data_IF_681643701111
#
_entry.id   IF_681643701111
#
_cell.length_a   1.000
_cell.length_b   1.000
_cell.length_c   1.000
_cell.angle_alpha   90.00
_cell.angle_beta   90.00
_cell.angle_gamma   90.00
#
_symmetry.space_group_name_H-M   'P 1'
#
loop_
_entity.id
_entity.type
_entity.pdbx_description
1 polymer ?
#
# COMPACT_ATOMS: atom_id res chain seq x y z
N UNK A 1 54.42 16.05 -21.68
CA UNK A 1 54.03 15.34 -20.45
C UNK A 1 52.50 16.03 -20.68
N UNK A 2 52.21 15.52 -21.17
CA UNK A 2 50.32 15.18 -21.60
C UNK A 2 49.49 14.12 -21.81
N UNK A 3 49.31 13.31 -21.21
CA UNK A 3 48.46 11.74 -21.34
C UNK A 3 48.20 11.07 -20.23
N UNK A 4 48.42 11.41 -18.63
CA UNK A 4 48.41 10.00 -17.60
C UNK A 4 46.52 10.67 -16.82
N UNK A 5 45.72 11.69 -17.00
CA UNK A 5 45.12 12.35 -16.05
C UNK A 5 43.54 11.93 -16.45
N UNK A 6 43.73 11.02 -17.43
CA UNK A 6 42.34 10.14 -17.90
C UNK A 6 41.77 8.92 -17.57
N UNK A 7 42.68 8.28 -17.58
CA UNK A 7 42.19 6.72 -17.26
C UNK A 7 41.94 6.24 -15.47
N UNK A 8 41.95 7.17 -14.65
CA UNK A 8 41.80 7.31 -13.50
C UNK A 8 40.27 7.16 -12.63
N UNK A 9 39.26 7.75 -13.69
CA UNK A 9 37.84 8.33 -13.58
C UNK A 9 37.17 6.98 -13.41
N UNK A 10 36.94 5.55 -13.99
CA UNK A 10 35.70 4.59 -14.05
C UNK A 10 36.68 3.75 -12.43
N UNK A 11 37.72 3.58 -11.76
CA UNK A 11 37.65 3.25 -10.62
C UNK A 11 36.89 3.51 -9.39
N UNK A 12 36.92 5.61 -9.64
CA UNK A 12 36.54 6.22 -8.14
C UNK A 12 34.91 6.04 -8.38
N UNK A 13 34.25 6.06 -9.45
CA UNK A 13 32.78 5.85 -9.90
C UNK A 13 32.49 4.64 -9.09
N UNK A 14 33.16 3.48 -9.48
CA UNK A 14 32.53 2.26 -9.12
C UNK A 14 32.37 1.77 -7.52
N UNK A 15 33.91 2.82 -6.80
CA UNK A 15 34.08 2.52 -5.56
C UNK A 15 32.71 3.76 -4.65
N UNK A 16 32.29 5.01 -5.38
CA UNK A 16 31.28 5.35 -4.97
C UNK A 16 29.90 5.06 -5.00
N UNK A 17 29.49 4.19 -5.65
CA UNK A 17 28.25 3.82 -6.03
C UNK A 17 28.11 1.98 -4.86
N UNK A 18 29.50 1.49 -5.10
CA UNK A 18 29.57 0.58 -3.99
C UNK A 18 29.30 1.27 -2.89
N UNK A 19 29.58 2.61 -2.12
CA UNK A 19 29.48 2.96 -0.92
C UNK A 19 28.02 3.21 -0.99
N UNK A 20 27.44 3.89 -2.21
CA UNK A 20 26.09 4.40 -2.03
C UNK A 20 25.30 3.56 -1.99
N UNK A 21 25.25 1.90 -2.36
CA UNK A 21 24.56 0.37 -2.17
C UNK A 21 24.78 0.29 -0.42
N UNK A 22 25.70 0.41 0.35
CA UNK A 22 26.14 0.06 1.40
C UNK A 22 25.13 1.14 2.16
N UNK A 23 25.28 2.75 1.76
CA UNK A 23 24.83 3.56 2.79
C UNK A 23 23.29 3.76 2.72
N UNK A 24 22.69 3.00 1.29
CA UNK A 24 21.05 3.29 1.40
C UNK A 24 20.23 1.83 1.92
N UNK A 25 21.39 1.10 2.45
CA UNK A 25 20.91 -0.03 2.88
C UNK A 25 21.10 0.04 4.41
N UNK A 26 22.28 0.57 4.82
CA UNK A 26 22.42 1.01 6.35
C UNK A 26 21.18 2.30 6.88
N UNK A 27 21.07 2.78 5.34
CA UNK A 27 19.91 4.17 6.54
C UNK A 27 18.58 3.33 6.42
N UNK A 28 17.91 2.49 5.76
CA UNK A 28 17.10 1.78 5.61
C UNK A 28 16.79 1.00 7.09
N UNK A 29 18.08 0.02 7.17
CA UNK A 29 18.31 -0.54 8.76
C UNK A 29 18.32 0.46 9.45
N UNK A 30 19.01 1.45 9.76
CA UNK A 30 19.35 2.87 10.72
C UNK A 30 18.05 3.27 11.07
N UNK A 31 17.06 3.06 10.56
CA UNK A 31 15.45 4.11 10.44
C UNK A 31 14.92 2.97 10.87
N UNK A 32 14.66 1.62 10.41
CA UNK A 32 13.98 0.49 11.20
C UNK A 32 14.65 0.39 12.74
N UNK A 33 15.93 0.40 12.96
CA UNK A 33 16.62 -0.17 14.18
C UNK A 33 16.34 1.45 14.97
N UNK A 34 16.40 2.47 14.59
CA UNK A 34 16.14 3.69 15.32
C UNK A 34 14.58 3.61 15.76
N UNK A 35 13.37 3.51 15.01
CA UNK A 35 12.43 3.24 15.35
C UNK A 35 11.93 2.14 16.43
N UNK A 36 13.15 0.91 16.15
CA UNK A 36 12.51 -0.20 17.75
C UNK A 36 13.91 0.74 18.77
N UNK A 37 14.89 1.72 18.95
CA UNK A 37 15.06 1.64 19.97
C UNK A 37 14.62 2.93 20.84
N UNK A 38 13.82 4.19 19.48
CA UNK A 38 13.45 5.28 20.51
C UNK A 38 12.16 4.95 20.97
N UNK A 39 11.55 4.23 21.34
CA UNK A 39 10.38 3.73 21.71
C UNK A 39 10.28 4.05 23.49
N UNK A 40 9.19 5.13 23.57
CA UNK A 40 8.73 5.31 24.93
C UNK A 40 8.35 4.13 25.57
N UNK A 41 9.26 3.77 26.83
CA UNK A 41 8.61 2.57 27.57
C UNK A 41 7.57 3.07 28.30
N UNK A 42 6.45 3.01 27.59
CA UNK A 42 4.77 2.93 28.28
C UNK A 42 4.45 2.06 29.24
N UNK A 43 4.26 3.02 30.66
CA UNK A 43 3.93 2.36 32.09
C UNK A 43 3.04 1.58 32.08
N UNK A 44 3.26 -0.15 32.03
CA UNK A 44 2.11 -0.89 32.69
C UNK A 44 0.86 -0.53 33.22
N UNK A 45 -0.06 0.17 32.93
CA UNK A 45 -1.70 0.53 33.36
C UNK A 45 -2.56 -0.60 33.33
N UNK A 46 -3.11 -1.65 34.41
CA UNK A 46 -3.88 -2.19 34.39
C UNK A 46 -5.52 -1.34 33.90
N UNK A 47 -5.54 -2.09 32.79
CA UNK A 47 -7.27 -1.68 32.65
C UNK A 47 -8.11 -2.92 32.67
N UNK A 48 -8.50 -2.54 33.22
CA UNK A 48 -10.10 -3.99 33.55
C UNK A 48 -10.88 -3.78 32.45
N UNK A 49 -11.08 -5.03 31.93
CA UNK A 49 -11.74 -5.52 31.00
C UNK A 49 -13.34 -5.10 31.31
N UNK A 50 -13.78 -4.61 31.12
CA UNK A 50 -15.73 -4.54 30.72
C UNK A 50 -15.99 -4.63 29.74
N UNK A 51 -16.92 -6.35 30.17
CA UNK A 51 -17.42 -7.01 28.77
C UNK A 51 -19.21 -5.53 28.75
N UNK A 52 -19.08 -5.27 27.07
CA UNK A 52 -20.37 -5.12 26.46
C UNK A 52 -20.32 -5.96 25.11
N UNK A 53 -20.75 -6.71 25.20
CA UNK A 53 -21.06 -7.33 24.24
C UNK A 53 -22.65 -7.20 23.80
N UNK A 54 -22.46 -5.67 22.91
CA UNK A 54 -23.89 -5.78 22.32
C UNK A 54 -23.86 -6.05 20.34
N UNK A 55 -24.79 -7.03 20.20
CA UNK A 55 -25.22 -7.71 19.17
C UNK A 55 -25.07 -6.84 17.80
N UNK A 56 -24.16 -6.43 16.68
CA UNK A 56 -24.09 -5.81 15.58
C UNK A 56 -24.89 -7.07 14.81
N UNK A 57 -26.24 -6.67 14.11
CA UNK A 57 -26.40 -7.61 13.55
C UNK A 57 -25.89 -8.08 12.55
N UNK A 58 -25.82 -9.16 12.10
CA UNK A 58 -25.15 -10.19 10.85
C UNK A 58 -25.51 -9.20 9.34
N UNK A 59 -24.58 -8.35 9.25
CA UNK A 59 -24.79 -8.06 7.78
C UNK A 59 -24.07 -9.45 7.01
N UNK A 60 -24.76 -9.89 5.88
CA UNK A 60 -24.15 -11.00 4.96
C UNK A 60 -22.95 -10.56 4.81
N UNK A 61 -21.58 -11.59 5.09
CA UNK A 61 -20.58 -11.63 4.38
C UNK A 61 -21.02 -11.70 2.99
N UNK A 62 -21.13 -11.16 2.21
CA UNK A 62 -20.84 -11.57 0.59
C UNK A 62 -19.43 -11.60 0.81
N UNK A 63 -19.70 -12.91 0.27
CA UNK A 63 -18.09 -13.78 -0.64
C UNK A 63 -17.68 -12.85 -1.38
N UNK A 64 -15.98 -12.59 -1.60
CA UNK A 64 -15.39 -11.92 -2.75
C UNK A 64 -15.79 -12.81 -3.72
N UNK A 65 -16.38 -11.89 -4.39
CA UNK A 65 -16.30 -12.47 -6.11
C UNK A 65 -14.67 -12.18 -6.52
N UNK A 66 -14.63 -13.57 -7.38
CA UNK A 66 -13.54 -14.04 -7.81
C UNK A 66 -12.92 -12.76 -8.92
N UNK A 67 -11.87 -11.92 -8.44
CA UNK A 67 -11.97 -10.74 -9.46
C UNK A 67 -10.45 -11.47 -9.98
N UNK A 68 -10.29 -11.47 -11.05
CA UNK A 68 -9.27 -12.01 -12.38
C UNK A 68 -7.96 -10.97 -12.21
N UNK A 69 -6.96 -11.39 -11.58
CA UNK A 69 -5.45 -10.73 -11.50
C UNK A 69 -5.19 -9.93 -13.06
N UNK A 70 -5.56 -9.38 -13.42
CA UNK A 70 -5.40 -8.35 -14.62
C UNK A 70 -5.29 -6.78 -14.00
N UNK A 71 -3.82 -6.71 -13.49
CA UNK A 71 -3.64 -5.20 -13.70
C UNK A 71 -4.48 -4.69 -14.46
N UNK A 72 -5.44 -3.82 -14.21
CA UNK A 72 -6.18 -2.80 -15.25
C UNK A 72 -5.13 -1.94 -15.66
N UNK A 73 -4.70 -2.09 -16.89
CA UNK A 73 -3.99 -1.11 -17.67
C UNK A 73 -5.00 -0.43 -18.64
N UNK A 74 -5.20 0.30 -18.56
CA UNK A 74 -6.30 1.48 -18.61
C UNK A 74 -5.86 1.50 -20.44
N UNK A 75 -6.47 1.04 -20.83
CA UNK A 75 -6.76 1.23 -22.30
C UNK A 75 -6.36 3.12 -22.26
N UNK A 76 -5.74 3.85 -22.61
CA UNK A 76 -5.74 5.11 -22.56
C UNK A 76 -6.44 5.38 -24.20
N UNK A 77 -7.58 5.65 -24.03
CA UNK A 77 -8.73 5.99 -25.27
C UNK A 77 -8.25 7.32 -25.99
N UNK A 78 -7.69 6.84 -27.08
CA UNK A 78 -7.60 7.31 -28.14
C UNK A 78 -8.24 7.96 -29.07
N UNK A 79 -8.55 9.27 -28.30
CA UNK A 79 -9.94 10.23 -29.22
C UNK A 79 -10.02 10.93 -28.28
N UNK A 80 -10.92 12.10 -28.46
CA UNK A 80 -11.12 13.17 -27.99
C UNK A 80 -12.56 13.49 -27.40
N UNK A 81 -12.90 11.98 -26.01
CA UNK A 81 -13.75 12.09 -25.35
C UNK A 81 -13.30 12.92 -23.69
N UNK A 82 -14.01 13.35 -23.60
CA UNK A 82 -13.99 14.43 -21.99
C UNK A 82 -13.57 13.08 -21.17
N UNK A 83 -12.72 13.83 -20.10
CA UNK A 83 -12.93 13.45 -18.95
C UNK A 83 -13.92 13.17 -18.38
N UNK A 84 -15.11 13.90 -18.16
CA UNK A 84 -16.52 13.74 -17.68
C UNK A 84 -17.46 12.48 -18.21
N UNK A 85 -17.01 12.61 -19.30
CA UNK A 85 -18.40 12.16 -20.48
C UNK A 85 -16.99 10.37 -19.91
N UNK A 86 -16.31 9.74 -20.28
CA UNK A 86 -15.29 8.95 -20.15
C UNK A 86 -15.74 8.27 -18.53
N UNK A 87 -16.14 9.02 -16.89
CA UNK A 87 -15.96 8.90 -15.59
C UNK A 87 -17.79 8.72 -15.87
N UNK A 88 -18.58 9.20 -16.45
CA UNK A 88 -20.02 9.35 -16.48
C UNK A 88 -20.08 7.72 -17.26
N UNK A 89 -19.70 7.14 -18.45
CA UNK A 89 -19.96 5.84 -18.91
C UNK A 89 -19.48 5.28 -17.75
N UNK A 90 -18.46 4.81 -17.12
CA UNK A 90 -17.73 4.19 -16.07
C UNK A 90 -18.56 3.76 -14.81
N UNK A 91 -19.09 4.78 -14.48
CA UNK A 91 -20.02 4.73 -13.30
C UNK A 91 -21.59 5.03 -13.50
N UNK A 92 -22.04 4.73 -14.85
CA UNK A 92 -23.24 4.04 -15.20
C UNK A 92 -23.50 2.65 -15.25
N UNK A 93 -22.26 1.98 -15.46
CA UNK A 93 -22.23 0.42 -15.00
C UNK A 93 -22.67 0.28 -14.00
N UNK A 94 -22.00 0.63 -13.07
CA UNK A 94 -22.62 -0.15 -11.53
C UNK A 94 -21.35 -1.19 -11.33
N UNK A 95 -20.72 -1.41 -11.94
CA UNK A 95 -19.65 -1.80 -11.83
C UNK A 95 -18.15 -1.83 -11.08
N UNK A 96 -17.47 -2.63 -9.45
CA UNK A 96 -17.15 -2.37 -9.11
C UNK A 96 -16.00 -1.67 -9.22
N UNK A 97 -14.97 -2.30 -10.36
CA UNK A 97 -13.89 -2.47 -11.39
C UNK A 97 -13.87 -0.63 -12.12
N UNK A 98 -15.08 -1.19 -12.50
CA UNK A 98 -15.16 0.21 -13.17
C UNK A 98 -15.46 1.29 -12.82
N UNK A 99 -16.11 1.71 -11.76
CA UNK A 99 -16.31 2.52 -10.23
C UNK A 99 -14.53 2.92 -9.82
N UNK A 100 -13.84 2.00 -9.27
CA UNK A 100 -12.81 1.88 -8.99
C UNK A 100 -11.38 2.63 -10.42
N UNK A 101 -11.89 2.45 -11.61
CA UNK A 101 -11.27 2.78 -12.60
C UNK A 101 -11.67 4.62 -12.76
N UNK A 102 -13.48 4.68 -12.73
CA UNK A 102 -13.69 6.32 -12.76
C UNK A 102 -13.12 6.89 -11.28
N UNK A 103 -12.93 6.23 -10.19
CA UNK A 103 -11.96 6.35 -8.95
C UNK A 103 -10.67 6.94 -9.52
N UNK A 104 -9.76 6.32 -10.03
CA UNK A 104 -8.59 6.68 -10.63
C UNK A 104 -8.30 7.79 -11.47
N UNK A 105 -8.91 7.86 -12.59
CA UNK A 105 -9.15 8.93 -13.39
C UNK A 105 -9.30 10.22 -12.83
N UNK A 106 -9.93 10.36 -11.78
CA UNK A 106 -10.42 11.55 -11.14
C UNK A 106 -9.29 11.88 -10.03
N UNK A 107 -8.55 10.71 -9.83
CA UNK A 107 -7.68 11.31 -7.83
C UNK A 107 -6.50 11.54 -9.25
N UNK A 108 -5.97 11.10 -10.19
CA UNK A 108 -5.33 11.31 -11.33
C UNK A 108 -5.33 12.76 -11.62
N UNK A 109 -5.98 13.59 -11.65
CA UNK A 109 -6.75 14.85 -12.42
C UNK A 109 -6.42 15.69 -10.84
N UNK A 110 -6.93 15.03 -9.50
CA UNK A 110 -6.72 15.83 -8.33
C UNK A 110 -5.17 15.82 -7.75
N UNK A 111 -4.55 14.83 -8.36
CA UNK A 111 -2.96 14.81 -8.06
C UNK A 111 -2.05 15.93 -9.01
N UNK A 112 -2.78 15.83 -10.18
CA UNK A 112 -1.96 16.99 -10.98
C UNK A 112 -2.42 18.18 -10.98
N UNK A 113 -3.34 18.50 -10.75
CA UNK A 113 -4.04 19.56 -9.97
C UNK A 113 -3.10 20.46 -9.21
N UNK A 114 -3.02 19.42 -8.65
CA UNK A 114 -2.10 19.78 -6.66
C UNK A 114 -0.64 20.17 -7.13
N UNK A 115 0.02 19.47 -8.24
CA UNK A 115 1.07 19.35 -8.52
C UNK A 115 1.85 19.01 -10.07
N UNK A 116 1.45 19.83 -10.82
CA UNK A 116 1.86 19.68 -11.99
C UNK A 116 3.26 19.05 -12.52
N UNK A 117 4.03 19.52 -11.81
CA UNK A 117 5.68 18.77 -11.59
C UNK A 117 5.74 17.47 -11.12
N UNK A 118 4.54 16.46 -10.71
CA UNK A 118 4.88 15.26 -9.91
C UNK A 118 5.68 14.24 -10.99
N UNK A 119 6.25 13.54 -10.06
CA UNK A 119 6.65 12.49 -10.39
C UNK A 119 5.98 11.28 -10.71
N UNK A 120 5.76 10.84 -12.03
CA UNK A 120 4.94 9.25 -12.68
C UNK A 120 5.81 8.41 -12.59
N UNK A 121 5.13 7.07 -11.98
CA UNK A 121 6.26 5.89 -12.45
C UNK A 121 5.81 5.56 -14.15
N UNK A 122 7.12 4.93 -14.32
CA UNK A 122 7.06 4.73 -15.52
C UNK A 122 7.88 3.09 -15.73
N UNK A 123 6.78 2.14 -16.53
CA UNK A 123 7.35 0.95 -16.10
C UNK A 123 8.72 0.34 -16.97
N UNK A 124 9.01 1.32 -18.23
CA UNK A 124 9.54 0.74 -19.20
C UNK A 124 11.01 1.41 -18.23
N UNK A 125 10.93 2.61 -17.94
CA UNK A 125 12.46 2.85 -17.16
C UNK A 125 12.59 2.34 -16.20
N UNK A 126 11.85 1.68 -15.28
CA UNK A 126 12.44 0.47 -14.43
C UNK A 126 12.80 -0.77 -14.90
N UNK A 127 12.34 -1.00 -16.30
CA UNK A 127 12.80 -2.34 -16.68
C UNK A 127 14.33 -2.03 -17.35
N UNK A 128 14.16 -0.62 -18.07
CA UNK A 128 15.58 -0.23 -18.62
C UNK A 128 16.60 0.08 -17.65
N UNK A 129 16.51 0.69 -16.39
CA UNK A 129 17.62 1.29 -16.12
C UNK A 129 17.43 0.44 -14.51
N UNK A 130 18.76 0.01 -14.55
CA UNK A 130 18.91 -1.41 -12.90
C UNK A 130 18.76 -0.18 -11.84
N UNK A 131 19.57 1.38 -11.82
CA UNK A 131 19.96 1.89 -11.05
C UNK A 131 18.83 3.11 -10.65
N UNK A 132 17.16 2.91 -11.52
CA UNK A 132 16.14 3.88 -11.31
C UNK A 132 15.36 2.29 -10.36
N UNK A 133 15.66 1.74 -9.66
CA UNK A 133 14.78 0.45 -9.25
C UNK A 133 13.87 0.64 -8.65
N UNK A 134 12.81 2.19 -8.44
CA UNK A 134 11.60 2.95 -8.23
C UNK A 134 10.74 3.51 -9.52
N UNK A 135 11.21 3.25 -11.15
CA UNK A 135 11.24 3.34 -12.00
C UNK A 135 10.01 4.74 -11.81
N UNK A 136 10.47 5.94 -11.38
CA UNK A 136 10.09 7.38 -10.88
C UNK A 136 10.68 8.70 -12.14
N UNK A 137 9.99 9.18 -12.56
CA UNK A 137 10.31 10.33 -13.43
C UNK A 137 9.46 11.58 -13.28
N UNK A 138 9.90 12.54 -13.61
CA UNK A 138 8.88 14.01 -13.44
C UNK A 138 8.13 13.59 -15.13
N UNK A 139 7.25 13.99 -15.15
CA UNK A 139 6.48 14.39 -16.47
C UNK A 139 7.21 15.25 -17.61
N UNK A 140 7.18 15.01 -18.58
CA UNK A 140 7.33 15.96 -19.65
C UNK A 140 6.38 16.74 -20.06
N UNK A 141 6.81 17.79 -20.82
CA UNK A 141 6.24 19.03 -20.80
C UNK A 141 4.85 18.72 -22.00
N UNK A 142 5.14 17.40 -22.98
CA UNK A 142 3.90 17.13 -23.52
C UNK A 142 2.80 16.33 -22.69
N UNK A 143 3.38 15.83 -21.69
CA UNK A 143 2.30 14.99 -20.92
C UNK A 143 1.65 15.82 -20.05
N UNK A 144 2.57 16.98 -19.72
CA UNK A 144 1.86 18.03 -18.63
C UNK A 144 0.52 18.78 -19.17
N UNK A 145 0.68 19.30 -20.55
CA UNK A 145 -0.20 19.37 -21.57
C UNK A 145 -1.25 18.64 -21.63
N UNK A 146 -1.03 17.59 -22.09
CA UNK A 146 -2.16 16.62 -22.21
C UNK A 146 -2.76 16.95 -21.00
N UNK A 147 -1.93 16.13 -20.02
CA UNK A 147 -3.13 16.51 -18.65
C UNK A 147 -3.74 17.44 -18.11
N UNK A 148 -3.38 18.91 -18.17
CA UNK A 148 -3.62 19.89 -18.45
C UNK A 148 -5.26 20.26 -19.08
N UNK A 149 -5.26 19.78 -20.52
CA UNK A 149 -6.26 19.89 -21.09
C UNK A 149 -7.24 18.90 -20.53
N UNK A 150 -6.71 17.72 -20.18
CA UNK A 150 -7.99 16.61 -19.59
C UNK A 150 -8.40 16.99 -18.27
N UNK A 151 -7.65 17.36 -17.42
CA UNK A 151 -7.43 17.73 -16.19
C UNK A 151 -8.26 19.12 -15.55
N UNK A 152 -8.21 20.29 -16.29
CA UNK A 152 -8.42 21.49 -16.21
C UNK A 152 -9.77 22.00 -16.07
N UNK A 153 -10.81 20.68 -16.63
CA UNK A 153 -12.20 21.23 -16.76
C UNK A 153 -12.86 20.51 -16.02
N UNK A 154 -12.37 19.59 -14.83
CA UNK A 154 -12.82 18.96 -13.80
C UNK A 154 -13.22 19.86 -12.51
N UNK A 155 -14.70 19.56 -12.67
CA UNK A 155 -15.58 20.34 -12.09
C UNK A 155 -15.46 19.56 -10.41
N UNK A 156 -15.72 20.77 -9.43
CA UNK A 156 -15.94 19.83 -7.38
C UNK A 156 -17.24 18.97 -7.45
N UNK A 157 -18.11 19.10 -7.90
CA UNK A 157 -19.08 17.79 -8.27
C UNK A 157 -18.29 16.47 -8.34
N UNK A 158 -17.27 16.05 -9.20
CA UNK A 158 -16.67 15.40 -10.12
C UNK A 158 -15.79 14.68 -8.61
N UNK A 159 -14.99 15.77 -8.54
CA UNK A 159 -13.43 15.96 -7.63
C UNK A 159 -14.55 15.14 -6.41
N UNK A 160 -15.71 15.50 -5.90
CA UNK A 160 -16.44 14.86 -4.50
C UNK A 160 -16.73 13.92 -4.64
N UNK A 161 -17.20 13.26 -6.04
CA UNK A 161 -18.07 11.77 -6.43
C UNK A 161 -16.96 11.06 -6.29
N UNK A 162 -15.77 11.11 -6.80
CA UNK A 162 -14.41 9.96 -6.76
C UNK A 162 -14.61 9.19 -5.29
N UNK A 163 -14.71 9.92 -4.25
CA UNK A 163 -14.71 9.43 -2.68
C UNK A 163 -16.11 8.53 -2.85
N UNK A 164 -17.41 8.32 -3.31
CA UNK A 164 -18.49 8.06 -3.15
C UNK A 164 -17.86 6.23 -4.66
N UNK A 165 -17.12 6.52 -5.56
CA UNK A 165 -16.86 5.52 -6.42
C UNK A 165 -15.81 5.05 -5.90
N UNK A 166 -15.28 5.61 -4.77
CA UNK A 166 -13.69 4.56 -4.51
C UNK A 166 -15.01 3.80 -3.16
N UNK A 167 -15.53 4.48 -2.54
CA UNK A 167 -16.14 3.76 -1.35
C UNK A 167 -16.70 2.44 -1.75
N UNK A 168 -17.68 2.68 -2.92
CA UNK A 168 -18.49 1.49 -3.54
C UNK A 168 -17.49 0.60 -4.27
N UNK A 169 -16.23 0.85 -4.58
CA UNK A 169 -14.86 0.04 -5.16
C UNK A 169 -14.48 -0.85 -4.26
N UNK A 170 -14.18 -0.38 -2.80
CA UNK A 170 -13.34 -0.71 -1.42
C UNK A 170 -14.38 -1.99 -0.60
N UNK A 171 -15.58 -1.51 -0.94
CA UNK A 171 -16.52 -2.17 -0.47
C UNK A 171 -16.56 -3.91 -1.11
N UNK A 172 -16.62 -3.17 -2.43
CA UNK A 172 -16.96 -4.78 -3.21
C UNK A 172 -15.08 -5.50 -2.94
N UNK A 173 -14.18 -4.97 -2.51
CA UNK A 173 -13.24 -5.50 -2.39
C UNK A 173 -12.36 -5.97 -3.29
N UNK A 174 -12.39 -4.69 -4.22
CA UNK A 174 -11.73 -4.39 -5.95
C UNK A 174 -9.97 -4.47 -5.26
N UNK A 175 -9.17 -4.89 -6.10
CA UNK A 175 -7.89 -4.92 -5.32
C UNK A 175 -7.02 -3.73 -5.84
N UNK A 176 -6.47 -2.89 -4.16
CA UNK A 176 -5.56 -1.84 -4.35
C UNK A 176 -6.95 -0.64 -3.62
N UNK A 177 -8.12 -0.88 -3.81
CA UNK A 177 -8.79 0.02 -3.17
C UNK A 177 -8.93 0.42 -2.01
N UNK A 178 -9.13 -0.67 -1.17
CA UNK A 178 -9.04 -0.58 0.22
C UNK A 178 -7.45 0.41 0.85
N UNK A 179 -6.60 0.62 0.04
CA UNK A 179 -5.71 0.94 0.01
C UNK A 179 -5.85 2.60 -0.14
N UNK A 180 -6.35 2.81 -1.58
CA UNK A 180 -6.65 3.71 -1.80
C UNK A 180 -7.60 4.54 -1.00
N UNK A 181 -8.57 3.73 -0.58
CA UNK A 181 -9.79 4.66 0.45
C UNK A 181 -9.17 5.06 1.78
N UNK A 182 -8.37 4.27 2.41
CA UNK A 182 -7.52 5.01 3.39
C UNK A 182 -6.57 5.99 3.28
N UNK A 183 -6.08 6.08 2.38
CA UNK A 183 -5.40 7.08 2.00
C UNK A 183 -5.78 8.74 1.37
N UNK A 184 -6.71 8.62 0.70
CA UNK A 184 -8.31 9.35 0.61
C UNK A 184 -9.00 10.17 2.19
N UNK A 185 -8.63 9.18 3.37
CA UNK A 185 -8.68 9.42 4.40
C UNK A 185 -10.38 9.88 4.99
N UNK A 186 -11.10 10.13 5.95
CA UNK A 186 -12.21 9.97 6.15
C UNK A 186 -12.76 11.69 5.41
N UNK A 187 -13.93 11.40 4.53
CA UNK A 187 -14.51 12.65 3.18
C UNK A 187 -13.15 13.09 2.67
N UNK A 188 -12.48 12.29 2.32
CA UNK A 188 -11.15 12.89 1.27
C UNK A 188 -10.17 13.87 2.54
N UNK A 189 -10.38 13.65 3.32
CA UNK A 189 -9.43 14.96 4.31
C UNK A 189 -8.52 13.73 5.23
N UNK A 190 -7.82 13.26 5.25
CA UNK A 190 -6.71 12.52 5.71
C UNK A 190 -6.46 12.77 7.24
N UNK A 191 -6.50 14.52 7.39
CA UNK A 191 -5.57 14.94 8.27
C UNK A 191 -7.02 15.11 9.45
N UNK A 192 -8.27 14.82 9.26
CA UNK A 192 -9.44 14.21 10.30
C UNK A 192 -9.28 13.26 11.08
N UNK A 193 -8.16 12.21 10.72
CA UNK A 193 -7.65 11.41 11.43
C UNK A 193 -7.20 11.55 12.51
N UNK A 194 -6.38 12.74 12.67
CA UNK A 194 -5.59 13.65 13.89
C UNK A 194 -6.04 15.02 14.05
N UNK A 195 -6.92 15.35 13.57
CA UNK A 195 -7.29 17.07 13.82
C UNK A 195 -8.99 16.44 14.64
N UNK A 196 -9.82 15.46 14.41
CA UNK A 196 -11.02 15.00 14.31
C UNK A 196 -11.14 13.55 14.82
N UNK A 197 -10.19 13.27 15.95
CA UNK A 197 -9.93 11.36 16.58
C UNK A 197 -11.11 10.71 17.35
N UNK A 198 -12.08 11.98 17.96
CA UNK A 198 -13.04 11.44 18.18
C UNK A 198 -14.80 11.68 17.98
N UNK A 199 -14.23 12.42 16.58
CA UNK A 199 -15.80 12.34 15.69
C UNK A 199 -15.87 10.66 15.34
N UNK A 200 -17.37 10.70 15.93
CA UNK A 200 -18.31 9.66 15.41
C UNK A 200 -18.08 8.71 14.05
N UNK A 201 -18.33 9.87 12.81
CA UNK A 201 -18.41 9.71 11.80
C UNK A 201 -16.59 9.55 11.58
N UNK A 202 -15.58 9.98 11.82
CA UNK A 202 -14.05 9.41 11.66
C UNK A 202 -14.17 8.43 12.58
N UNK A 203 -14.45 8.13 13.34
CA UNK A 203 -14.58 6.33 14.18
C UNK A 203 -14.93 5.08 13.16
N UNK A 204 -15.92 5.55 12.68
CA UNK A 204 -17.13 4.73 11.86
C UNK A 204 -16.52 4.51 10.86
N UNK A 205 -15.69 5.45 9.71
CA UNK A 205 -14.75 5.41 8.53
C UNK A 205 -13.33 4.54 9.14
N UNK A 206 -12.36 5.11 9.96
CA UNK A 206 -11.65 3.93 10.71
C UNK A 206 -11.86 2.62 10.83
N UNK A 207 -13.34 2.20 11.17
CA UNK A 207 -13.44 0.93 11.40
C UNK A 207 -13.53 0.30 10.00
N UNK A 208 -14.44 0.58 9.17
CA UNK A 208 -14.56 0.09 7.90
C UNK A 208 -13.19 0.38 6.80
N UNK A 209 -12.51 1.60 7.29
CA UNK A 209 -11.42 1.41 5.97
C UNK A 209 -10.52 -0.18 6.93
N UNK A 210 -10.11 -0.11 8.21
CA UNK A 210 -9.77 -1.49 8.83
C UNK A 210 -10.09 -2.83 8.41
N UNK A 211 -11.54 -3.18 8.31
CA UNK A 211 -11.62 -3.87 8.08
C UNK A 211 -11.86 -3.86 6.47
N UNK A 212 -11.62 -3.51 5.65
CA UNK A 212 -11.74 -3.49 4.34
C UNK A 212 -10.60 -4.01 4.01
N UNK A 213 -9.39 -3.34 3.94
CA UNK A 213 -7.86 -3.47 4.58
C UNK A 213 -6.94 -5.10 4.99
N UNK A 214 -7.75 -5.57 6.28
CA UNK A 214 -7.73 -6.90 6.94
C UNK A 214 -7.91 -7.88 5.62
N UNK A 215 -9.27 -7.94 5.28
CA UNK A 215 -10.20 -8.89 4.31
C UNK A 215 -9.61 -8.54 3.42
N UNK A 216 -8.71 -7.71 2.45
CA UNK A 216 -7.68 -7.69 1.47
C UNK A 216 -7.04 -8.70 2.12
N UNK A 217 -6.19 -8.31 2.78
CA UNK A 217 -4.90 -9.02 3.20
C UNK A 217 -5.24 -10.51 3.36
N UNK A 218 -5.98 -10.93 4.26
CA UNK A 218 -6.72 -12.19 4.69
C UNK A 218 -7.00 -12.65 3.22
N UNK A 219 -7.17 -11.76 2.45
CA UNK A 219 -7.99 -12.82 1.04
C UNK A 219 -6.39 -12.87 0.21
N UNK A 220 -5.35 -12.69 0.13
CA UNK A 220 -4.24 -12.47 -0.29
C UNK A 220 -4.22 -12.03 -1.62
N UNK A 221 -5.24 -10.69 -1.56
CA UNK A 221 -4.83 -10.34 -2.91
C UNK A 221 -3.76 -9.80 -3.89
N UNK A 222 -3.04 -9.01 -2.52
CA UNK A 222 -2.21 -7.82 -3.03
C UNK A 222 -1.04 -7.97 -2.30
N UNK A 223 0.40 -8.51 -2.27
CA UNK A 223 1.50 -8.62 -0.79
C UNK A 223 1.69 -6.74 -0.74
N UNK A 224 1.36 -6.11 -1.14
CA UNK A 224 1.67 -4.79 -1.00
C UNK A 224 0.65 -4.05 0.43
N UNK A 225 -0.55 -4.51 0.33
CA UNK A 225 -1.50 -4.73 1.27
C UNK A 225 -1.56 -5.39 2.38
N UNK A 226 -1.00 -6.89 2.21
CA UNK A 226 -0.02 -7.52 3.44
C UNK A 226 0.84 -6.84 4.09
N UNK A 227 1.87 -6.27 3.38
CA UNK A 227 3.38 -5.85 4.34
C UNK A 227 2.52 -3.91 4.79
N UNK A 228 1.49 -3.40 4.47
CA UNK A 228 1.22 -2.18 4.87
C UNK A 228 0.44 -2.92 6.25
N UNK A 229 -0.43 -3.32 5.83
CA UNK A 229 -1.12 -3.53 7.89
C UNK A 229 0.12 -4.39 8.90
N UNK A 230 1.50 -5.13 8.23
CA UNK A 230 2.26 -5.29 8.83
C UNK A 230 2.83 -4.40 9.55
N UNK A 231 3.38 -3.05 8.67
CA UNK A 231 3.45 -1.91 8.97
C UNK A 231 2.86 -1.41 10.26
N UNK A 232 1.88 -1.09 10.10
CA UNK A 232 0.73 -0.58 10.52
C UNK A 232 0.61 -1.01 11.64
N UNK A 233 0.22 -2.34 12.27
CA UNK A 233 0.20 -2.93 13.53
C UNK A 233 1.71 -3.31 14.23
N UNK A 234 2.67 -3.74 13.65
CA UNK A 234 4.37 -3.13 14.58
C UNK A 234 4.40 -1.29 14.66
N UNK A 235 3.63 -0.20 14.48
CA UNK A 235 4.35 0.84 14.26
C UNK A 235 3.19 1.60 15.01
N UNK A 236 2.08 1.16 14.84
CA UNK A 236 1.06 1.72 15.33
C UNK A 236 0.11 3.01 14.66
N UNK A 237 -1.24 3.37 14.56
CA UNK A 237 -1.40 4.40 13.61
C UNK A 237 -2.63 5.09 14.14
N UNK A 238 -2.81 6.12 13.75
CA UNK A 238 -4.52 6.70 14.18
C UNK A 238 -5.39 5.78 13.34
N UNK A 239 -5.33 4.91 12.64
CA UNK A 239 -6.49 3.82 12.31
C UNK A 239 -5.89 2.37 13.07
N UNK A 240 -4.83 2.20 13.02
CA UNK A 240 -4.05 0.75 13.89
C UNK A 240 -3.65 0.77 15.06
N UNK A 241 -4.36 0.10 15.55
CA UNK A 241 -3.61 -0.08 17.19
C UNK A 241 -2.25 -1.10 17.04
N UNK A 242 -1.56 -0.68 17.75
CA UNK A 242 0.20 -1.46 17.84
C UNK A 242 -0.35 -3.14 17.96
N UNK A 243 -0.02 -4.16 17.46
CA UNK A 243 -0.40 -5.42 17.72
C UNK A 243 0.85 -5.94 17.16
N UNK A 244 1.81 -6.80 18.59
CA UNK A 244 3.06 -7.14 18.32
C UNK A 244 2.50 -8.89 16.98
N UNK A 245 1.61 -9.60 17.83
CA UNK A 245 1.18 -10.70 17.31
C UNK A 245 0.85 -10.58 15.47
N UNK A 246 -0.24 -9.57 15.38
CA UNK A 246 -0.62 -9.06 13.78
C UNK A 246 0.65 -8.71 12.90
N UNK A 247 1.34 -8.19 13.76
CA UNK A 247 2.76 -7.30 13.16
C UNK A 247 3.38 -8.39 12.66
N UNK A 248 3.15 -9.52 13.27
CA UNK A 248 4.42 -10.88 13.63
C UNK A 248 3.55 -11.92 12.31
N UNK A 249 2.33 -12.26 11.73
CA UNK A 249 1.66 -12.76 11.49
C UNK A 249 1.70 -12.10 9.55
N UNK A 250 1.40 -10.84 9.51
CA UNK A 250 1.40 -10.21 8.24
C UNK A 250 2.80 -10.05 7.58
N UNK A 251 3.71 -10.12 8.73
CA UNK A 251 5.15 -9.96 8.02
C UNK A 251 5.69 -10.96 7.80
N UNK A 252 5.23 -12.53 8.39
CA UNK A 252 5.52 -13.98 7.86
C UNK A 252 4.29 -13.59 6.75
N UNK A 253 3.55 -13.60 6.39
CA UNK A 253 2.56 -13.92 4.82
C UNK A 253 3.49 -13.10 4.28
N UNK A 254 3.79 -12.13 4.31
CA UNK A 254 4.50 -10.98 2.96
C UNK A 254 5.58 -11.77 2.54
N UNK A 255 6.41 -12.49 3.47
CA UNK A 255 8.20 -13.23 3.47
C UNK A 255 7.47 -14.39 2.26
N UNK A 256 6.51 -15.34 2.59
CA UNK A 256 6.11 -16.59 2.32
C UNK A 256 5.50 -16.31 0.49
N UNK A 257 4.68 -15.03 0.71
CA UNK A 257 4.00 -14.61 -0.77
C UNK A 257 5.51 -13.98 -1.63
N UNK A 258 6.61 -13.59 -0.94
CA UNK A 258 7.31 -12.95 -1.90
C UNK A 258 8.50 -13.89 -2.00
N UNK A 259 8.35 -14.94 -1.51
CA UNK A 259 9.32 -16.24 -1.15
C UNK A 259 8.58 -17.29 -2.73
N UNK A 260 7.26 -17.18 -3.00
CA UNK A 260 6.74 -17.87 -4.34
C UNK A 260 7.09 -17.05 -5.49
N UNK A 261 7.09 -15.81 -5.29
CA UNK A 261 7.06 -14.55 -6.39
C UNK A 261 8.75 -14.38 -6.89
N UNK A 262 9.77 -14.34 -5.87
CA UNK A 262 10.53 -14.14 -6.23
C UNK A 262 11.76 -15.62 -6.09
N UNK A 263 11.00 -16.52 -5.33
CA UNK A 263 12.06 -17.59 -4.85
C UNK A 263 12.47 -17.27 -3.76
N UNK A 264 12.60 -18.27 -3.05
CA UNK A 264 12.93 -18.57 -1.17
C UNK A 264 13.68 -17.92 -0.92
N UNK A 265 15.31 -17.45 -1.82
CA UNK A 265 16.37 -17.26 -1.64
C UNK A 265 16.61 -15.78 -1.81
N UNK A 266 15.29 -14.77 -2.31
CA UNK A 266 15.41 -13.63 -2.24
C UNK A 266 15.62 -12.58 -0.90
N UNK A 267 16.18 -11.81 -0.95
CA UNK A 267 16.27 -10.96 0.10
C UNK A 267 14.98 -10.30 0.72
N UNK A 268 14.10 -10.17 0.41
CA UNK A 268 12.53 -10.42 0.84
C UNK A 268 12.33 -10.89 1.34
N UNK A 269 12.25 -12.29 1.07
CA UNK A 269 11.92 -13.71 1.19
C UNK A 269 12.74 -13.98 2.87
N UNK A 270 14.19 -13.92 3.12
CA UNK A 270 14.89 -14.12 3.95
C UNK A 270 15.18 -13.22 4.91
N UNK A 271 14.32 -11.68 4.63
CA UNK A 271 14.43 -10.55 5.66
C UNK A 271 12.75 -10.92 6.68
N UNK A 272 11.58 -11.29 5.92
CA UNK A 272 11.18 -11.80 6.65
C UNK A 272 10.93 -13.04 7.21
N UNK A 273 11.47 -13.94 7.14
CA UNK A 273 11.71 -15.38 7.37
C UNK A 273 11.65 -15.41 8.82
N UNK A 274 10.78 -16.68 9.20
CA UNK A 274 10.97 -17.17 10.84
C UNK A 274 12.15 -16.62 11.82
N UNK A 275 13.27 -16.99 10.76
CA UNK A 275 14.44 -16.92 11.66
C UNK A 275 15.26 -15.67 11.76
N UNK A 276 14.71 -14.76 11.16
CA UNK A 276 15.45 -13.11 10.70
C UNK A 276 15.29 -12.76 12.20
N UNK A 277 16.09 -12.16 12.17
CA UNK A 277 16.62 -10.67 13.32
C UNK A 277 15.20 -9.86 13.70
N UNK A 278 14.59 -9.73 12.40
CA UNK A 278 13.62 -8.64 12.22
C UNK A 278 12.17 -9.42 12.86
N UNK A 279 11.87 -10.62 12.72
CA UNK A 279 11.19 -11.32 13.10
C UNK A 279 11.24 -11.73 14.90
N UNK A 280 12.55 -11.91 15.13
CA UNK A 280 12.89 -12.00 16.46
C UNK A 280 12.07 -10.97 17.04
N UNK A 281 12.94 -9.95 16.81
CA UNK A 281 12.53 -8.46 17.18
C UNK A 281 10.98 -7.96 17.80
N UNK A 282 10.15 -7.98 16.59
CA UNK A 282 9.01 -8.27 16.71
C UNK A 282 8.44 -9.24 17.40
N UNK A 283 9.01 -10.71 17.30
CA UNK A 283 7.96 -11.36 18.17
C UNK A 283 8.52 -11.80 19.68
N UNK A 284 9.29 -10.99 20.06
CA UNK A 284 9.95 -11.16 21.34
C UNK A 284 9.38 -11.17 22.40
N UNK A 285 8.35 -10.59 22.38
CA UNK A 285 7.36 -10.80 23.47
C UNK A 285 6.50 -11.68 23.06
N UNK A 286 6.24 -12.27 22.20
CA UNK A 286 5.13 -13.50 22.08
C UNK A 286 5.59 -14.84 22.67
N UNK A 287 4.53 -15.45 23.33
CA UNK A 287 4.73 -16.85 23.61
C UNK A 287 5.09 -18.12 22.56
N UNK A 288 6.14 -18.87 22.67
CA UNK A 288 6.15 -20.25 21.93
C UNK A 288 4.55 -20.73 20.81
N UNK A 289 3.81 -20.37 21.65
CA UNK A 289 2.37 -20.78 21.09
C UNK A 289 2.12 -19.98 20.50
N UNK A 290 1.83 -18.72 21.02
CA UNK A 290 1.67 -17.53 20.00
C UNK A 290 2.17 -17.39 18.77
N UNK A 291 3.22 -17.72 18.71
CA UNK A 291 4.03 -17.80 17.26
C UNK A 291 3.52 -18.83 16.71
N UNK A 292 3.65 -19.82 16.67
CA UNK A 292 2.68 -20.93 16.08
C UNK A 292 1.27 -20.67 15.57
N UNK A 293 0.76 -20.08 16.39
CA UNK A 293 -0.75 -19.23 15.58
C UNK A 293 -0.41 -18.51 14.84
N UNK A 294 0.02 -17.40 14.95
CA UNK A 294 0.42 -16.81 13.80
C UNK A 294 1.36 -16.93 12.78
N UNK A 295 2.40 -17.74 12.79
CA UNK A 295 2.55 -18.42 11.56
C UNK A 295 1.62 -19.24 11.11
N UNK A 296 0.90 -20.18 11.66
CA UNK A 296 -0.39 -20.84 10.97
C UNK A 296 -1.19 -20.00 9.96
N UNK A 297 -1.59 -18.58 10.42
CA UNK A 297 -2.63 -18.31 10.06
C UNK A 297 -1.86 -17.22 8.86
N UNK A 298 -0.28 -17.06 9.48
CA UNK A 298 0.45 -16.53 8.03
C UNK A 298 0.59 -17.57 6.34
N UNK A 299 1.20 -18.63 7.11
CA UNK A 299 0.61 -19.82 5.74
C UNK A 299 -0.37 -19.83 5.04
N UNK A 300 -1.84 -19.66 5.33
CA UNK A 300 -3.15 -19.39 5.05
C UNK A 300 -3.62 -18.51 4.64
N UNK A 301 -3.03 -17.20 5.03
CA UNK A 301 -2.97 -15.75 3.71
C UNK A 301 -1.82 -16.33 2.70
N UNK A 302 -0.84 -16.49 3.05
CA UNK A 302 0.13 -17.30 1.84
C UNK A 302 -1.08 -18.08 0.61
N UNK A 303 -1.23 -19.21 1.14
CA UNK A 303 -2.33 -20.64 0.13
C UNK A 303 -2.72 -19.32 -0.35
N UNK A 304 -3.78 -18.70 0.54
CA UNK A 304 -4.80 -17.96 -0.31
C UNK A 304 -4.53 -17.08 -1.35
N UNK A 305 -3.03 -16.12 -1.28
CA UNK A 305 -2.36 -15.74 -2.46
C UNK A 305 -1.94 -16.72 -3.23
N UNK A 306 -1.35 -17.87 -3.11
CA UNK A 306 -1.20 -19.28 -4.44
C UNK A 306 -2.23 -19.43 -4.85
N UNK A 307 -3.66 -19.88 -4.29
CA UNK A 307 -5.06 -20.29 -5.13
C UNK A 307 -5.32 -19.00 -6.19
N UNK A 308 -4.80 -18.38 -5.83
CA UNK A 308 -5.52 -16.96 -6.93
C UNK A 308 -4.68 -16.69 -8.14
N UNK A 309 -3.02 -16.99 -7.92
CA UNK A 309 -2.48 -16.71 -8.95
C UNK A 309 -1.66 -17.70 -9.73
N UNK A 310 -2.13 -18.81 -9.12
CA UNK A 310 -1.39 -20.31 -9.51
C UNK A 310 -2.19 -20.75 -11.10
N UNK A 311 -2.79 -19.75 -11.52
CA UNK A 311 -3.56 -19.66 -13.45
C UNK A 311 -2.56 -19.47 -14.67
#
# INVERSE_FOLDING_TARGET
MKGEFLQRRPVLQAEIMRLMKWGVGLAIAGAMAALVMYWPKAGSGEARAGRAASAINSTRVIAPAQAGTGRLVLPMPSGDVSLSRQVQQLAESHDPEKLYLAYSLLADCVEFNRDHDRMIYDEELRKKSPDNAFGYRHMTEQEKQRDTMRCGAMSERERQSRLDYLAAAAKAGVPGSAIAFLREGPFGDPSALTTRPDDPLVQEWKALARAQLIAEAEAGTDPGVVNYIATEYAAGSPTFERNAGLAYRYFLANGLIHGEILGPDSDIAKFFAEDSALMDSIGKDLSPAERAAELAAARQIALNFHKRHAH
#
